data_IF_331502460520
#
_entry.id   IF_331502460520
#
_cell.length_a   1.000
_cell.length_b   1.000
_cell.length_c   1.000
_cell.angle_alpha   90.00
_cell.angle_beta   90.00
_cell.angle_gamma   90.00
#
_symmetry.space_group_name_H-M   'P 1'
#
loop_
_entity.id
_entity.type
_entity.pdbx_description
1 polymer ?
#
# COMPACT_ATOMS: atom_id res chain seq x y z
N UNK A 1 23.73 -3.35 -38.61
CA UNK A 1 22.48 -3.74 -39.08
C UNK A 1 21.29 -4.01 -38.15
N UNK A 2 21.80 -4.09 -37.07
CA UNK A 2 20.96 -4.23 -35.40
C UNK A 2 20.38 -3.03 -34.85
N UNK A 3 21.64 -2.35 -34.62
CA UNK A 3 21.74 -0.83 -34.10
C UNK A 3 20.34 0.27 -34.63
N UNK A 4 20.28 0.17 -35.89
CA UNK A 4 19.25 0.72 -36.86
C UNK A 4 18.04 0.61 -36.60
N UNK A 5 18.05 -0.59 -36.38
CA UNK A 5 16.47 -1.30 -36.09
C UNK A 5 15.95 -1.11 -34.52
N UNK A 6 17.15 -0.92 -33.77
CA UNK A 6 16.52 -0.64 -32.07
C UNK A 6 16.37 1.08 -32.14
N UNK A 7 17.01 2.13 -32.75
CA UNK A 7 16.80 3.40 -33.31
C UNK A 7 15.43 3.30 -33.83
N UNK A 8 15.06 2.45 -34.81
CA UNK A 8 13.84 2.93 -35.31
C UNK A 8 12.54 2.36 -34.49
N UNK A 9 12.76 1.40 -33.88
CA UNK A 9 11.79 0.92 -32.27
C UNK A 9 11.59 2.21 -31.57
N UNK A 10 12.33 2.84 -31.09
CA UNK A 10 12.55 3.95 -29.97
C UNK A 10 11.92 5.36 -30.99
N UNK A 11 12.05 5.18 -31.91
CA UNK A 11 10.96 6.45 -32.49
C UNK A 11 9.69 6.19 -32.37
N UNK A 12 8.95 5.07 -32.84
CA UNK A 12 7.77 4.41 -33.12
C UNK A 12 6.51 5.14 -31.75
N UNK A 13 7.36 5.69 -30.47
CA UNK A 13 7.07 5.86 -28.81
C UNK A 13 6.72 7.22 -29.02
N UNK A 14 6.34 8.03 -29.59
CA UNK A 14 5.99 9.28 -30.14
C UNK A 14 4.34 9.55 -28.90
N UNK A 15 4.50 10.01 -27.63
CA UNK A 15 3.33 10.22 -26.75
C UNK A 15 2.30 10.93 -27.79
N UNK A 16 1.58 10.43 -27.66
CA UNK A 16 -0.09 11.07 -27.93
C UNK A 16 -0.49 11.90 -27.07
N UNK A 17 -0.21 13.64 -27.70
CA UNK A 17 -0.66 14.54 -27.21
C UNK A 17 -2.16 14.47 -26.23
N UNK A 18 -1.84 14.90 -24.69
CA UNK A 18 -2.81 14.75 -23.72
C UNK A 18 -2.03 14.42 -22.60
N UNK A 19 -2.13 15.03 -21.41
CA UNK A 19 -1.25 15.44 -20.17
C UNK A 19 -1.23 14.12 -19.44
N UNK A 20 -0.58 13.29 -19.41
CA UNK A 20 -0.25 12.11 -18.48
C UNK A 20 0.68 13.13 -17.90
N UNK A 21 0.05 12.94 -16.54
CA UNK A 21 0.64 13.56 -15.64
C UNK A 21 1.31 12.06 -14.76
N UNK A 22 2.60 12.74 -14.64
CA UNK A 22 3.36 11.45 -14.01
C UNK A 22 2.38 10.79 -13.05
N UNK A 23 2.48 9.46 -12.56
CA UNK A 23 1.65 8.71 -11.73
C UNK A 23 2.84 9.72 -10.00
N UNK A 24 2.06 10.63 -9.37
CA UNK A 24 2.42 11.62 -8.59
C UNK A 24 2.54 10.37 -7.27
N UNK A 25 3.31 9.39 -7.24
CA UNK A 25 3.57 8.49 -6.14
C UNK A 25 4.33 9.07 -5.27
N UNK A 26 3.44 9.73 -4.08
CA UNK A 26 3.82 10.37 -3.43
C UNK A 26 4.73 8.93 -2.47
N UNK A 27 6.13 9.18 -2.35
CA UNK A 27 6.85 7.57 -1.72
C UNK A 27 7.49 8.31 -0.93
N UNK A 28 7.06 9.57 -0.36
CA UNK A 28 8.02 10.63 0.61
C UNK A 28 6.36 10.53 1.73
N UNK A 29 6.54 9.87 2.65
CA UNK A 29 5.78 9.53 3.90
C UNK A 29 5.34 10.92 5.12
N UNK A 30 5.94 11.86 3.99
CA UNK A 30 6.99 13.33 4.62
C UNK A 30 6.09 14.24 5.45
N UNK A 31 5.59 14.19 6.56
CA UNK A 31 4.90 15.46 7.36
C UNK A 31 5.47 16.81 6.53
N UNK A 32 4.30 17.10 6.08
CA UNK A 32 4.14 18.24 5.34
C UNK A 32 3.48 19.31 5.91
N UNK A 33 3.40 19.36 6.80
CA UNK A 33 2.99 21.00 8.15
C UNK A 33 3.89 21.67 8.44
N UNK A 34 3.87 22.22 7.48
CA UNK A 34 4.99 23.44 7.81
C UNK A 34 4.18 24.29 9.18
N UNK A 35 4.64 24.95 10.38
CA UNK A 35 4.77 25.54 11.93
C UNK A 35 4.10 26.63 11.22
N UNK A 36 2.70 26.95 11.71
CA UNK A 36 2.12 27.89 11.48
C UNK A 36 2.46 29.49 11.70
N UNK A 37 3.12 29.72 13.10
CA UNK A 37 3.84 30.85 13.62
C UNK A 37 5.22 31.09 14.14
N UNK A 38 5.56 31.82 13.91
CA UNK A 38 7.19 32.50 14.16
C UNK A 38 7.91 31.81 15.34
N UNK A 39 7.01 31.82 16.66
CA UNK A 39 7.26 31.81 17.74
C UNK A 39 7.75 29.21 17.55
N UNK A 40 6.97 29.42 16.94
CA UNK A 40 7.13 27.59 16.14
C UNK A 40 8.22 27.01 15.92
N UNK A 41 8.19 28.64 14.98
CA UNK A 41 9.39 28.14 13.75
C UNK A 41 10.45 28.60 14.54
N UNK A 42 11.29 29.14 15.59
CA UNK A 42 11.96 29.40 16.44
C UNK A 42 12.45 27.80 16.84
N UNK A 43 11.54 27.34 17.36
CA UNK A 43 11.51 26.02 18.01
C UNK A 43 12.20 25.12 17.20
N UNK A 44 11.18 24.79 16.02
CA UNK A 44 11.98 23.99 14.73
C UNK A 44 13.26 23.98 14.44
N UNK A 45 13.51 25.53 14.36
CA UNK A 45 14.98 25.75 13.95
C UNK A 45 16.15 25.47 14.96
N UNK A 46 15.58 25.03 16.47
CA UNK A 46 16.78 25.05 16.87
C UNK A 46 17.04 23.08 17.00
N UNK A 47 18.03 22.69 17.18
CA UNK A 47 18.94 21.50 17.13
C UNK A 47 17.93 20.78 18.13
N UNK A 48 17.79 20.94 19.34
CA UNK A 48 16.66 20.17 20.04
C UNK A 48 14.75 19.87 19.45
N UNK A 49 14.69 21.51 18.84
CA UNK A 49 13.08 21.43 18.31
C UNK A 49 13.00 20.71 17.21
N UNK A 50 14.00 20.33 16.28
CA UNK A 50 14.20 19.51 14.95
C UNK A 50 14.55 17.96 15.46
N UNK A 51 15.19 17.54 17.01
CA UNK A 51 15.25 16.19 17.21
C UNK A 51 13.95 15.82 17.84
N UNK A 52 12.94 16.59 18.65
CA UNK A 52 11.35 16.32 19.01
C UNK A 52 10.79 15.88 18.09
N UNK A 53 10.72 17.03 17.20
CA UNK A 53 9.79 17.16 15.85
C UNK A 53 10.11 15.56 15.23
N UNK A 54 11.12 15.30 14.68
CA UNK A 54 11.68 13.88 14.36
C UNK A 54 11.13 12.55 14.66
N UNK A 55 11.13 12.66 16.60
CA UNK A 55 11.17 11.64 17.25
C UNK A 55 9.38 11.70 17.23
N UNK A 56 8.85 12.39 17.48
CA UNK A 56 7.48 12.33 17.27
C UNK A 56 6.83 12.34 16.65
N UNK A 57 7.18 12.27 15.12
CA UNK A 57 7.17 11.70 13.48
C UNK A 57 7.13 10.35 13.83
N UNK A 58 8.67 9.93 14.05
CA UNK A 58 8.90 8.18 14.15
C UNK A 58 7.58 7.70 15.32
N UNK A 59 6.99 8.51 16.04
CA UNK A 59 6.28 7.15 16.81
C UNK A 59 5.45 7.46 15.87
N UNK A 60 4.56 8.18 15.31
CA UNK A 60 3.38 8.67 14.88
C UNK A 60 3.22 7.59 13.75
N UNK A 61 4.43 7.52 12.71
CA UNK A 61 4.55 6.46 11.77
C UNK A 61 4.75 5.04 12.59
N UNK A 62 5.36 4.79 13.31
CA UNK A 62 5.51 3.22 14.52
C UNK A 62 4.00 3.32 14.74
N UNK A 63 3.40 3.88 15.47
CA UNK A 63 1.80 4.03 15.68
C UNK A 63 0.85 3.26 14.39
N UNK A 64 0.95 4.09 13.63
CA UNK A 64 -0.20 4.16 12.34
C UNK A 64 0.17 2.42 11.94
N UNK A 65 1.89 1.90 11.92
CA UNK A 65 1.94 1.14 11.23
C UNK A 65 1.37 0.03 12.21
N UNK A 66 1.67 0.00 13.37
CA UNK A 66 0.88 -1.16 14.59
C UNK A 66 -0.34 -1.20 14.20
N UNK A 67 -1.40 -0.10 14.39
CA UNK A 67 -2.57 0.01 13.98
C UNK A 67 -3.18 -0.42 12.44
N UNK A 68 -2.45 -0.93 11.46
CA UNK A 68 -2.84 -1.22 9.80
C UNK A 68 -2.58 -2.57 10.22
N UNK A 69 -1.52 -3.25 10.97
CA UNK A 69 -1.02 -4.24 11.13
C UNK A 69 -2.04 -4.89 12.20
N UNK A 70 -2.56 -4.54 13.05
CA UNK A 70 -3.40 -4.69 14.37
C UNK A 70 -4.70 -5.22 12.71
N UNK A 71 -5.31 -4.05 12.41
CA UNK A 71 -6.54 -4.39 11.12
C UNK A 71 -6.50 -5.13 10.48
N UNK A 72 -4.99 -5.71 9.87
CA UNK A 72 -4.66 -6.48 8.48
C UNK A 72 -5.19 -7.81 9.28
N UNK A 73 -4.66 -8.03 10.53
CA UNK A 73 -4.20 -9.17 11.64
C UNK A 73 -6.07 -9.49 11.43
N UNK A 74 -7.08 -8.78 11.83
CA UNK A 74 -8.51 -9.07 12.46
C UNK A 74 -9.30 -8.87 11.31
N UNK A 75 -8.36 -8.74 9.85
CA UNK A 75 -9.80 -9.03 9.09
C UNK A 75 -8.97 -10.40 8.48
N UNK A 76 -7.44 -10.85 8.58
CA UNK A 76 -7.26 -12.43 8.08
C UNK A 76 -7.80 -12.99 8.62
N UNK A 77 -7.92 -13.21 10.35
CA UNK A 77 -8.76 -13.98 11.63
C UNK A 77 -10.24 -14.21 10.50
N UNK A 78 -10.78 -13.09 10.47
CA UNK A 78 -12.00 -12.77 9.74
C UNK A 78 -12.22 -13.68 8.73
N UNK A 79 -11.07 -13.95 7.82
CA UNK A 79 -11.53 -14.63 6.46
C UNK A 79 -10.71 -15.87 6.96
N UNK A 80 -10.38 -15.82 8.06
CA UNK A 80 -10.32 -17.47 8.24
C UNK A 80 -11.25 -18.15 8.53
N UNK A 81 -12.49 -17.58 9.62
CA UNK A 81 -13.54 -18.33 9.67
C UNK A 81 -14.09 -17.93 8.61
N UNK A 82 -14.59 -16.99 8.09
CA UNK A 82 -15.40 -17.31 6.33
C UNK A 82 -15.08 -18.63 6.16
N UNK A 83 -13.52 -18.81 5.16
CA UNK A 83 -12.87 -19.83 4.50
C UNK A 83 -13.06 -21.27 5.22
N UNK A 84 -13.16 -21.42 7.08
CA UNK A 84 -13.48 -22.45 7.32
C UNK A 84 -15.06 -22.75 7.32
N UNK A 85 -15.71 -22.15 7.60
CA UNK A 85 -16.85 -22.27 6.74
C UNK A 85 -17.67 -22.43 5.53
N UNK A 86 -16.73 -22.53 4.73
CA UNK A 86 -16.97 -22.73 3.34
C UNK A 86 -17.33 -21.28 2.45
N UNK A 87 -17.19 -20.38 3.05
CA UNK A 87 -17.85 -19.25 2.34
C UNK A 87 -16.61 -18.57 1.45
N UNK A 88 -16.50 -18.63 0.05
CA UNK A 88 -14.70 -18.52 0.02
C UNK A 88 -14.71 -17.44 -0.72
N UNK A 89 -16.27 -16.72 -1.41
CA UNK A 89 -16.06 -15.31 -1.66
C UNK A 89 -15.86 -13.97 -0.76
N UNK A 90 -17.06 -14.56 0.66
CA UNK A 90 -16.57 -13.73 1.72
C UNK A 90 -15.56 -13.47 2.82
N UNK A 91 -14.63 -14.66 2.32
CA UNK A 91 -13.09 -15.14 2.31
C UNK A 91 -12.19 -14.11 1.86
N UNK A 92 -12.14 -14.29 0.55
CA UNK A 92 -11.78 -13.49 -0.88
C UNK A 92 -11.96 -11.78 -0.20
N UNK A 93 -12.92 -11.59 0.04
CA UNK A 93 -12.87 -9.93 0.20
C UNK A 93 -12.24 -9.37 1.42
N UNK A 94 -12.56 -10.31 2.25
CA UNK A 94 -11.96 -9.91 3.68
C UNK A 94 -10.39 -9.95 3.62
N UNK A 95 -9.99 -10.59 2.32
CA UNK A 95 -8.45 -10.50 2.55
C UNK A 95 -7.89 -9.59 1.74
N UNK A 96 -8.84 -9.07 0.54
CA UNK A 96 -8.21 -8.11 -0.22
C UNK A 96 -9.20 -6.52 0.41
N UNK A 97 -9.90 -6.68 1.35
CA UNK A 97 -9.47 -5.63 2.05
C UNK A 97 -8.41 -5.33 2.93
N UNK A 98 -8.02 -6.35 3.93
CA UNK A 98 -6.58 -6.60 4.53
C UNK A 98 -5.42 -6.15 3.80
N UNK A 99 -5.43 -6.60 2.45
CA UNK A 99 -4.62 -5.95 1.39
C UNK A 99 -4.17 -4.85 1.42
N UNK A 100 -5.43 -4.18 1.17
CA UNK A 100 -5.61 -3.00 1.03
C UNK A 100 -5.07 -1.83 2.24
N UNK A 101 -4.81 -2.44 3.72
CA UNK A 101 -4.48 -1.95 4.58
C UNK A 101 -2.71 -1.56 4.59
N UNK A 102 -2.75 -3.12 4.41
CA UNK A 102 -1.20 -3.78 5.01
C UNK A 102 -1.17 -4.76 3.22
N UNK A 103 -0.37 -4.03 2.92
CA UNK A 103 0.24 -4.37 1.69
C UNK A 103 1.56 -5.57 1.74
N UNK A 104 2.20 -5.03 2.84
CA UNK A 104 3.38 -6.24 2.70
C UNK A 104 3.20 -7.28 3.94
N UNK A 105 2.16 -8.03 3.42
CA UNK A 105 1.59 -8.69 4.30
C UNK A 105 1.46 -10.33 3.64
N UNK A 106 2.11 -11.15 3.44
CA UNK A 106 2.53 -12.40 2.51
C UNK A 106 1.16 -12.82 2.60
N UNK A 107 1.19 -13.75 3.85
CA UNK A 107 -0.19 -14.58 4.34
C UNK A 107 -1.54 -14.30 4.20
N UNK A 108 -1.64 -12.71 3.54
CA UNK A 108 -3.06 -12.26 3.71
C UNK A 108 -3.25 -12.65 1.44
N UNK A 109 -2.17 -12.80 0.88
CA UNK A 109 -2.06 -13.03 -0.55
C UNK A 109 -1.98 -15.01 -0.69
N UNK A 110 -1.23 -15.38 0.15
CA UNK A 110 -1.55 -16.93 -0.02
C UNK A 110 -2.64 -17.45 0.78
N UNK A 111 -3.48 -16.71 1.55
CA UNK A 111 -4.54 -17.23 2.09
C UNK A 111 -5.93 -16.63 1.00
N UNK A 112 -5.56 -15.18 0.42
CA UNK A 112 -6.76 -15.12 -0.87
C UNK A 112 -6.18 -16.38 -2.20
N UNK A 113 -5.14 -16.64 -2.57
CA UNK A 113 -5.11 -17.94 -3.41
C UNK A 113 -5.82 -18.46 -2.78
N UNK A 114 -5.72 -19.84 -2.19
CA UNK A 114 -6.24 -20.73 -1.71
C UNK A 114 -7.90 -20.82 -1.62
N UNK A 115 -8.28 -19.76 -1.22
CA UNK A 115 -9.88 -19.23 -1.01
C UNK A 115 -10.34 -19.34 -2.64
N UNK A 116 -9.74 -18.39 -3.58
CA UNK A 116 -10.00 -18.15 -4.70
C UNK A 116 -9.74 -20.08 -5.92
N UNK A 117 -9.07 -20.87 -5.42
CA UNK A 117 -8.93 -22.25 -5.62
C UNK A 117 -10.01 -22.82 -5.52
N UNK A 118 -10.16 -22.60 -4.14
CA UNK A 118 -11.69 -23.51 -3.47
C UNK A 118 -12.82 -23.08 -4.00
N UNK A 119 -13.07 -21.57 -4.58
CA UNK A 119 -13.76 -21.20 -4.79
C UNK A 119 -14.46 -21.55 -6.10
N UNK A 120 -13.24 -21.45 -7.06
CA UNK A 120 -13.36 -21.88 -8.99
C UNK A 120 -13.77 -23.50 -8.70
N UNK A 121 -12.82 -24.46 -7.81
CA UNK A 121 -13.03 -25.42 -7.59
C UNK A 121 -14.74 -26.25 -7.62
N UNK A 122 -15.18 -25.40 -6.37
CA UNK A 122 -16.66 -25.60 -5.60
C UNK A 122 -17.50 -25.06 -7.40
N UNK A 123 -16.98 -24.22 -8.26
CA UNK A 123 -18.30 -23.83 -8.98
C UNK A 123 -18.13 -24.58 -10.46
N UNK A 124 -16.95 -25.00 -10.80
CA UNK A 124 -16.26 -26.11 -12.07
C UNK A 124 -17.08 -27.24 -11.87
N UNK A 125 -17.14 -28.14 -10.66
CA UNK A 125 -17.38 -29.17 -10.55
C UNK A 125 -18.53 -29.67 -9.31
N UNK A 126 -19.80 -28.42 -9.83
CA UNK A 126 -21.23 -28.54 -9.25
C UNK A 126 -21.80 -28.74 -11.22
#
# INVERSE_FOLDING_TARGET
KAIAETEKRLSSTKPKDGSKKKPQVDRTVVNTRAPVNIFSLLFYLSPYGFMAALEKDAEERARRRKENEAFANALKDKGNDAFSKGDYEAAIEKYTEGLKKQKDMPMLYTNRFFAAGRWYLRHKFQ
#
